data_IF_626559394233
#
_entry.id   IF_626559394233
#
_cell.length_a   1.000
_cell.length_b   1.000
_cell.length_c   1.000
_cell.angle_alpha   90.00
_cell.angle_beta   90.00
_cell.angle_gamma   90.00
#
_symmetry.space_group_name_H-M   'P 1'
#
loop_
_entity.id
_entity.type
_entity.pdbx_description
1 polymer ?
#
# COMPACT_ATOMS: atom_id res chain seq x y z
N UNK A 1 -0.19 -15.50 19.96
CA UNK A 1 -1.05 -15.11 18.85
C UNK A 1 -2.23 -15.70 18.18
N UNK A 2 -3.57 -15.28 18.69
CA UNK A 2 -4.26 -17.49 18.16
C UNK A 2 -4.55 -17.43 16.24
N UNK A 3 -5.07 -18.29 16.17
CA UNK A 3 -5.29 -18.79 14.52
C UNK A 3 -5.77 -17.23 13.62
N UNK A 4 -6.99 -16.66 14.27
CA UNK A 4 -7.89 -15.89 13.60
C UNK A 4 -6.65 -14.43 13.49
N UNK A 5 -5.85 -14.16 14.45
CA UNK A 5 -5.08 -12.67 14.48
C UNK A 5 -3.79 -13.48 13.50
N UNK A 6 -3.47 -14.48 13.36
CA UNK A 6 -2.19 -15.17 12.46
C UNK A 6 -3.24 -14.71 11.32
N UNK A 7 -4.03 -14.76 10.57
CA UNK A 7 -5.13 -14.78 9.34
C UNK A 7 -5.19 -13.43 9.00
N UNK A 8 -5.20 -12.62 9.98
CA UNK A 8 -5.89 -11.22 9.70
C UNK A 8 -4.43 -10.55 9.41
N UNK A 9 -3.38 -10.66 10.42
CA UNK A 9 -1.81 -10.42 10.09
C UNK A 9 -1.58 -10.51 8.82
N UNK A 10 -1.77 -11.97 7.98
CA UNK A 10 -1.27 -12.06 7.07
C UNK A 10 -2.23 -11.25 6.12
N UNK A 11 -3.31 -10.95 6.02
CA UNK A 11 -4.46 -10.25 5.44
C UNK A 11 -3.00 -8.94 5.26
N UNK A 12 -3.59 -8.35 6.45
CA UNK A 12 -3.00 -7.17 5.87
C UNK A 12 -1.50 -6.81 5.34
N UNK A 13 -0.75 -7.57 5.74
CA UNK A 13 0.74 -7.73 5.19
C UNK A 13 0.14 -7.77 3.60
N UNK A 14 -0.54 -8.76 3.27
CA UNK A 14 -0.73 -9.10 1.50
C UNK A 14 -1.22 -7.80 0.97
N UNK A 15 -2.41 -6.93 1.56
CA UNK A 15 -3.09 -5.95 0.95
C UNK A 15 -1.58 -4.70 0.98
N UNK A 16 -0.83 -4.59 1.86
CA UNK A 16 0.39 -3.57 1.87
C UNK A 16 1.49 -3.58 0.93
N UNK A 17 1.66 -5.09 0.97
CA UNK A 17 2.49 -5.52 -0.34
C UNK A 17 1.85 -5.32 -1.76
N UNK A 18 1.03 -5.55 -1.89
CA UNK A 18 0.06 -4.95 -3.11
C UNK A 18 -0.11 -3.88 -2.88
N UNK A 19 -0.48 -2.77 -2.57
CA UNK A 19 -0.85 -1.41 -2.47
C UNK A 19 0.61 -0.76 -2.73
N UNK A 20 1.82 -1.33 -1.88
CA UNK A 20 3.25 -0.40 -2.70
C UNK A 20 3.20 -0.83 -3.85
N UNK A 21 3.11 -2.53 -4.32
CA UNK A 21 4.07 -2.73 -5.50
C UNK A 21 2.91 -2.49 -6.70
N UNK A 22 1.40 -2.08 -6.61
CA UNK A 22 0.62 -1.43 -7.26
C UNK A 22 1.23 -0.24 -7.95
N UNK A 23 1.03 0.63 -6.32
CA UNK A 23 1.98 2.01 -6.94
C UNK A 23 3.17 2.20 -7.64
N UNK A 24 4.44 1.45 -7.18
CA UNK A 24 5.88 1.20 -7.80
C UNK A 24 5.42 0.84 -9.15
N UNK A 25 4.36 0.19 -9.52
CA UNK A 25 4.55 0.08 -11.28
C UNK A 25 3.60 0.99 -11.83
N UNK A 26 2.69 2.15 -11.15
CA UNK A 26 1.93 2.50 -11.51
C UNK A 26 2.99 4.40 -11.82
N UNK A 27 3.98 4.19 -10.76
CA UNK A 27 4.97 5.52 -11.06
C UNK A 27 6.58 5.02 -11.82
N UNK A 28 6.26 4.07 -11.86
CA UNK A 28 7.40 3.81 -13.30
C UNK A 28 7.11 4.17 -14.33
N UNK A 29 5.70 3.77 -14.98
CA UNK A 29 4.80 3.51 -16.01
C UNK A 29 4.59 5.44 -16.32
N UNK A 30 4.35 6.04 -15.57
CA UNK A 30 4.06 7.64 -15.27
C UNK A 30 5.82 8.34 -15.73
N UNK A 31 6.52 7.42 -15.04
CA UNK A 31 8.39 7.82 -15.70
C UNK A 31 8.39 7.77 -16.81
N UNK A 32 7.90 6.67 -17.44
CA UNK A 32 8.12 5.93 -18.62
C UNK A 32 7.56 6.80 -19.91
N UNK A 33 6.29 6.90 -19.43
CA UNK A 33 5.25 7.86 -20.06
C UNK A 33 6.00 9.04 -20.67
N UNK A 34 6.31 9.90 -19.40
CA UNK A 34 6.93 11.43 -19.36
C UNK A 34 8.40 11.32 -20.25
N UNK A 35 9.03 10.59 -19.80
CA UNK A 35 10.14 10.40 -20.37
C UNK A 35 9.96 9.94 -22.12
N UNK A 36 9.53 9.41 -22.24
CA UNK A 36 8.97 8.95 -23.85
C UNK A 36 8.50 9.99 -24.22
N UNK A 37 7.71 11.11 -23.67
CA UNK A 37 7.27 12.20 -24.37
C UNK A 37 7.62 13.76 -23.95
N UNK A 38 8.87 13.56 -23.77
CA UNK A 38 9.70 14.49 -23.32
C UNK A 38 8.84 15.83 -22.15
N UNK A 39 8.02 15.00 -21.55
CA UNK A 39 7.03 15.93 -20.79
C UNK A 39 7.77 15.91 -18.80
N UNK A 40 7.82 17.14 -18.65
CA UNK A 40 8.11 17.30 -17.19
C UNK A 40 7.21 16.28 -16.65
N UNK A 41 8.22 15.68 -15.51
CA UNK A 41 6.83 14.78 -14.81
C UNK A 41 6.55 15.82 -13.49
N UNK A 42 5.08 16.19 -13.18
CA UNK A 42 4.36 16.66 -12.77
C UNK A 42 4.70 16.57 -11.19
N UNK A 43 4.69 17.34 -10.56
CA UNK A 43 4.68 16.74 -8.93
C UNK A 43 3.70 16.77 -8.03
N UNK A 44 2.24 17.18 -8.79
CA UNK A 44 1.29 17.12 -7.68
C UNK A 44 0.68 16.10 -8.53
N UNK A 45 0.45 15.29 -9.53
CA UNK A 45 0.12 13.50 -9.85
C UNK A 45 1.15 12.70 -9.27
N UNK A 46 2.33 12.95 -9.76
CA UNK A 46 3.23 12.56 -8.64
C UNK A 46 2.96 12.26 -7.11
N UNK A 47 2.91 12.97 -6.18
CA UNK A 47 2.34 12.80 -4.69
C UNK A 47 1.29 12.41 -4.82
N UNK A 48 0.09 12.51 -5.63
CA UNK A 48 -1.34 11.81 -5.60
C UNK A 48 -0.93 10.71 -5.96
N UNK A 49 -0.28 9.91 -6.81
CA UNK A 49 -0.08 8.54 -6.73
C UNK A 49 0.60 7.69 -6.02
N UNK A 50 1.37 8.85 -4.92
CA UNK A 50 2.27 7.98 -4.04
C UNK A 50 1.38 7.69 -2.68
N UNK A 51 0.57 8.58 -2.59
CA UNK A 51 -0.39 8.60 -1.62
C UNK A 51 -0.82 6.70 -1.37
N UNK A 52 -0.74 6.18 -2.18
CA UNK A 52 -1.38 4.69 -1.60
C UNK A 52 -0.14 3.67 -1.23
N UNK A 53 1.27 4.19 -1.41
CA UNK A 53 2.50 3.72 -1.35
C UNK A 53 2.96 4.02 0.22
N UNK A 54 2.24 5.28 0.70
CA UNK A 54 2.76 5.60 2.27
C UNK A 54 1.58 5.06 2.81
N UNK A 55 0.08 4.50 2.50
CA UNK A 55 -0.71 4.17 3.32
C UNK A 55 0.01 2.25 3.04
N UNK A 56 0.11 2.03 2.20
CA UNK A 56 0.85 0.48 2.27
C UNK A 56 2.24 0.55 3.44
N UNK A 57 3.17 1.23 3.26
CA UNK A 57 3.87 1.41 4.04
C UNK A 57 3.33 2.02 5.71
N UNK A 58 2.77 2.26 6.09
CA UNK A 58 1.74 2.47 7.62
C UNK A 58 1.38 1.14 7.86
N UNK A 59 0.24 0.62 6.72
CA UNK A 59 0.10 -0.51 6.89
C UNK A 59 0.69 -1.88 7.68
N UNK A 60 2.27 -1.47 6.76
CA UNK A 60 2.88 -2.54 7.16
C UNK A 60 3.50 -2.50 8.63
N UNK A 61 4.26 -1.19 8.60
CA UNK A 61 4.42 -0.48 10.54
C UNK A 61 3.23 -0.93 11.50
N UNK A 62 2.25 -0.87 11.01
CA UNK A 62 0.88 -0.92 12.41
C UNK A 62 0.22 -2.15 11.85
N UNK A 63 1.23 -3.56 11.05
CA UNK A 63 0.02 -4.47 10.47
C UNK A 63 -0.01 -4.92 12.18
N UNK A 64 0.24 -5.27 13.13
CA UNK A 64 -0.31 -6.03 14.09
C UNK A 64 -1.74 -5.24 15.00
N UNK A 65 -1.08 -4.24 14.78
CA UNK A 65 -2.43 -3.48 15.44
C UNK A 65 -3.76 -3.22 14.54
N UNK A 66 -3.83 -3.28 13.27
CA UNK A 66 -4.56 -3.00 12.20
C UNK A 66 -5.05 -4.59 12.20
N UNK A 67 -4.04 -5.77 12.20
CA UNK A 67 -4.99 -7.25 12.69
C UNK A 67 -5.39 -7.13 13.72
N UNK A 68 -5.05 -7.08 14.68
CA UNK A 68 -5.63 -6.83 16.12
C UNK A 68 -6.72 -6.20 15.90
N UNK A 69 -7.25 -5.05 15.31
CA UNK A 69 -8.08 -4.24 15.34
C UNK A 69 -9.06 -5.03 14.07
N UNK A 70 -9.11 -5.53 12.94
CA UNK A 70 -9.26 -5.99 12.10
C UNK A 70 -10.34 -7.40 12.93
N UNK A 71 -9.39 -8.41 13.72
CA UNK A 71 -9.67 -9.11 14.41
C UNK A 71 -10.88 -9.12 15.36
N UNK A 72 -10.36 -7.90 16.21
CA UNK A 72 -11.69 -7.52 16.72
C UNK A 72 -12.98 -7.21 16.21
N UNK A 73 -13.07 -6.90 15.11
CA UNK A 73 -14.38 -6.25 14.01
C UNK A 73 -14.85 -7.44 13.75
N UNK A 74 -14.26 -8.87 13.51
CA UNK A 74 -14.88 -9.97 12.98
C UNK A 74 -15.32 -10.91 13.92
N UNK A 75 -14.70 -10.59 15.39
CA UNK A 75 -15.02 -11.39 16.21
C UNK A 75 -16.63 -10.74 16.98
N UNK A 76 -16.50 -9.66 16.84
CA UNK A 76 -18.21 -8.85 16.91
C UNK A 76 -19.63 -9.22 15.70
#
# INVERSE_FOLDING_TARGET
>A
MDAPERGALMLVRFIAVALIGWTIVELVLYWAVCDRNHTAMQVLPFIVKSVPLLFGIVALIKAKALAEWISNILDD
#
